data_IF_985597996392
#
_entry.id   IF_985597996392
#
_cell.length_a   1.000
_cell.length_b   1.000
_cell.length_c   1.000
_cell.angle_alpha   90.00
_cell.angle_beta   90.00
_cell.angle_gamma   90.00
#
_symmetry.space_group_name_H-M   'P 1'
#
loop_
_entity.id
_entity.type
_entity.pdbx_description
1 polymer ?
#
# COMPACT_ATOMS: atom_id res chain seq x y z
N UNK A 1 8.89 -20.63 20.89
CA UNK A 1 8.91 -19.38 21.06
C UNK A 1 8.45 -18.79 19.92
N UNK A 2 7.12 -18.08 19.55
CA UNK A 2 7.17 -17.90 18.13
C UNK A 2 7.85 -16.34 17.67
N UNK A 3 7.73 -16.31 16.32
CA UNK A 3 8.99 -15.50 15.91
C UNK A 3 8.25 -14.09 16.18
N UNK A 4 6.81 -13.94 16.21
CA UNK A 4 6.22 -12.66 17.05
C UNK A 4 5.97 -12.28 17.86
N UNK A 5 6.46 -12.85 18.79
CA UNK A 5 5.78 -12.92 20.63
C UNK A 5 6.70 -11.20 20.77
N UNK A 6 7.71 -10.60 20.89
CA UNK A 6 8.32 -9.49 21.00
C UNK A 6 7.94 -8.29 20.40
N UNK A 7 7.64 -8.70 19.01
CA UNK A 7 8.02 -7.52 18.03
C UNK A 7 6.82 -6.64 17.64
N UNK A 8 7.36 -5.19 18.19
CA UNK A 8 6.50 -4.04 18.46
C UNK A 8 6.57 -3.30 16.97
N UNK A 9 5.03 -3.20 16.74
CA UNK A 9 5.11 -1.77 16.19
C UNK A 9 3.80 -0.94 16.01
N UNK A 10 3.96 0.10 15.26
CA UNK A 10 2.58 1.17 15.45
C UNK A 10 1.36 0.47 15.40
N UNK A 11 0.00 0.95 15.87
CA UNK A 11 -1.06 0.69 16.26
C UNK A 11 -2.28 0.81 14.80
N UNK A 12 -1.20 1.12 13.73
CA UNK A 12 -1.72 1.37 12.49
C UNK A 12 -3.02 0.26 11.89
N UNK A 13 -2.45 -0.42 11.76
CA UNK A 13 -2.60 -1.90 10.81
C UNK A 13 -3.68 -2.09 11.51
N UNK A 14 -3.79 -2.17 13.16
CA UNK A 14 -4.94 -2.64 14.08
C UNK A 14 -6.03 -1.84 13.77
N UNK A 15 -6.19 -0.51 13.79
CA UNK A 15 -6.95 1.04 13.48
C UNK A 15 -7.59 0.60 12.38
N UNK A 16 -6.84 0.29 10.66
CA UNK A 16 -7.66 0.30 9.91
C UNK A 16 -8.49 -1.21 10.09
N UNK A 17 -7.91 -2.04 10.71
CA UNK A 17 -8.49 -3.50 10.63
C UNK A 17 -10.14 -3.30 11.52
N UNK A 18 -9.82 -2.70 12.73
CA UNK A 18 -11.22 -1.95 13.51
C UNK A 18 -11.92 -1.18 12.46
N UNK A 19 -11.49 -0.23 12.12
CA UNK A 19 -12.74 0.66 11.57
C UNK A 19 -13.33 0.23 10.55
N UNK A 20 -12.60 -0.74 9.75
CA UNK A 20 -12.57 -1.73 8.35
C UNK A 20 -14.22 -2.46 8.70
N UNK A 21 -14.20 -3.06 9.63
CA UNK A 21 -15.11 -4.17 10.11
C UNK A 21 -16.59 -3.49 10.89
N UNK A 22 -15.78 -2.51 11.99
CA UNK A 22 -16.67 -2.04 12.61
C UNK A 22 -17.96 -0.72 11.68
N UNK A 23 -17.24 -0.24 10.60
CA UNK A 23 -17.92 0.39 9.22
C UNK A 23 -19.20 -0.72 8.50
N UNK A 24 -18.81 -2.19 8.96
CA UNK A 24 -19.88 -3.41 8.34
C UNK A 24 -20.47 -3.85 9.44
N UNK A 25 -20.60 -3.38 10.65
CA UNK A 25 -21.50 -3.42 12.25
C UNK A 25 -20.51 -4.38 13.11
N UNK A 26 -19.42 -4.57 12.85
CA UNK A 26 -18.68 -5.42 13.71
C UNK A 26 -18.51 -4.62 15.27
N UNK A 27 -18.36 -5.61 16.43
CA UNK A 27 -18.85 -4.80 17.57
C UNK A 27 -16.99 -4.85 18.10
N UNK A 28 -16.85 -3.38 17.79
CA UNK A 28 -15.85 -3.48 18.50
C UNK A 28 -15.10 -4.03 19.98
N UNK A 29 -15.52 -3.81 20.91
CA UNK A 29 -15.48 -4.27 21.96
C UNK A 29 -15.18 -5.94 21.75
N UNK A 30 -15.84 -6.98 21.17
CA UNK A 30 -15.49 -8.37 20.67
C UNK A 30 -14.39 -8.17 19.66
N UNK A 31 -14.16 -7.10 18.83
CA UNK A 31 -12.91 -7.81 18.02
C UNK A 31 -11.37 -7.27 18.52
N UNK A 32 -11.40 -6.37 19.93
CA UNK A 32 -10.88 -6.08 20.51
C UNK A 32 -10.35 -7.32 21.94
N UNK A 33 -11.46 -8.22 22.01
CA UNK A 33 -11.03 -9.10 23.25
C UNK A 33 -9.81 -10.12 23.26
N UNK A 34 -8.85 -9.87 24.49
CA UNK A 34 -8.40 -10.46 24.65
C UNK A 34 -6.88 -9.95 23.98
N UNK A 35 -7.02 -8.82 23.11
CA UNK A 35 -5.54 -8.22 22.49
C UNK A 35 -5.11 -7.15 23.71
N UNK A 36 -5.60 -7.13 24.24
CA UNK A 36 -5.49 -6.45 25.80
C UNK A 36 -5.21 -4.83 25.33
N UNK A 37 -5.63 -4.42 23.71
CA UNK A 37 -5.67 -3.06 23.68
C UNK A 37 -7.31 -2.27 24.14
N UNK A 38 -7.24 -1.07 24.51
CA UNK A 38 -8.65 -0.43 24.51
C UNK A 38 -9.04 -0.07 23.49
N UNK A 39 -10.11 1.01 23.32
CA UNK A 39 -10.64 1.29 22.42
C UNK A 39 -10.11 2.99 22.13
N UNK A 40 -9.64 3.34 23.19
CA UNK A 40 -8.50 4.90 23.70
C UNK A 40 -7.53 4.35 22.85
N UNK A 41 -6.55 3.44 22.61
CA UNK A 41 -4.93 3.07 21.96
C UNK A 41 -4.95 3.39 20.45
N UNK A 42 -6.59 2.94 19.66
CA UNK A 42 -6.66 2.96 18.36
C UNK A 42 -6.66 4.72 18.47
N UNK A 43 -6.96 5.35 18.81
CA UNK A 43 -7.13 7.15 18.61
C UNK A 43 -5.81 7.64 18.93
N UNK A 44 -4.86 7.16 19.13
CA UNK A 44 -3.64 7.31 19.95
C UNK A 44 -2.83 6.98 18.41
N UNK A 45 -2.33 7.68 17.53
CA UNK A 45 -1.44 6.91 16.50
C UNK A 45 0.24 6.66 16.99
N UNK A 46 0.88 7.20 18.70
CA UNK A 46 2.10 6.88 19.00
C UNK A 46 1.82 5.60 19.74
N UNK A 47 1.05 4.76 19.72
CA UNK A 47 0.48 3.46 20.52
C UNK A 47 1.01 2.67 19.83
N UNK A 48 2.34 1.74 20.24
CA UNK A 48 3.40 0.76 19.83
C UNK A 48 2.19 -0.47 20.31
N UNK A 49 2.07 -1.27 19.78
CA UNK A 49 1.37 -2.92 20.46
C UNK A 49 2.71 -3.88 19.70
N UNK A 50 2.25 -4.88 20.35
CA UNK A 50 3.20 -6.31 20.40
C UNK A 50 2.30 -6.75 18.60
N UNK A 51 3.09 -7.57 17.74
CA UNK A 51 2.50 -8.26 16.77
C UNK A 51 1.22 -9.21 17.44
N UNK A 52 1.53 -9.68 18.26
CA UNK A 52 0.23 -10.98 18.92
C UNK A 52 -0.72 -10.69 19.65
N UNK A 53 -0.38 -8.92 19.86
CA UNK A 53 -1.78 -8.38 20.10
C UNK A 53 -2.80 -7.88 18.71
N UNK A 54 -1.60 -7.50 17.18
CA UNK A 54 -2.58 -7.34 16.20
C UNK A 54 -3.32 -8.80 15.60
N UNK A 55 -2.40 -10.33 15.94
CA UNK A 55 -2.45 -11.43 15.91
C UNK A 55 -3.58 -11.80 16.40
N UNK A 56 -4.01 -11.60 17.88
CA UNK A 56 -5.64 -12.08 18.45
C UNK A 56 -6.00 -11.04 18.23
N UNK A 57 -6.19 -10.05 17.46
CA UNK A 57 -7.45 -9.30 16.78
C UNK A 57 -7.60 -9.85 15.48
N UNK A 58 -7.07 -10.28 14.47
CA UNK A 58 -7.09 -11.05 13.44
C UNK A 58 -7.72 -12.16 13.91
N UNK A 59 -7.75 -13.18 15.03
CA UNK A 59 -8.01 -14.22 15.22
C UNK A 59 -9.89 -13.90 15.69
N UNK A 60 -10.25 -12.63 16.32
CA UNK A 60 -11.30 -12.60 16.69
C UNK A 60 -12.34 -11.78 15.37
N UNK A 61 -11.02 -11.02 14.06
CA UNK A 61 -12.47 -10.81 13.62
C UNK A 61 -12.98 -12.39 12.79
N UNK A 62 -11.78 -13.27 12.44
CA UNK A 62 -12.17 -14.15 11.59
C UNK A 62 -13.28 -14.99 12.80
N UNK A 63 -13.20 -15.09 13.62
CA UNK A 63 -13.84 -16.05 14.78
C UNK A 63 -15.67 -15.25 14.52
N UNK A 64 -15.53 -13.76 14.24
CA UNK A 64 -16.68 -13.16 15.03
C UNK A 64 -17.10 -12.39 13.80
N UNK A 65 -16.57 -12.09 12.38
CA UNK A 65 -17.11 -11.58 11.39
C UNK A 65 -17.40 -12.68 9.92
N UNK A 66 -18.67 -13.05 9.76
CA UNK A 66 -18.95 -13.93 8.48
C UNK A 66 -18.09 -12.95 7.40
N UNK A 67 -17.00 -14.03 6.51
CA UNK A 67 -16.70 -14.82 5.52
C UNK A 67 -16.02 -13.12 5.38
N UNK A 68 -15.14 -12.83 6.78
CA UNK A 68 -13.55 -12.33 6.93
C UNK A 68 -12.60 -12.59 6.23
N UNK A 69 -12.59 -13.88 5.89
CA UNK A 69 -11.29 -14.24 4.91
C UNK A 69 -11.42 -14.02 3.66
N UNK A 70 -12.78 -13.01 3.11
CA UNK A 70 -12.41 -13.31 1.45
C UNK A 70 -12.36 -11.82 1.85
N UNK A 71 -12.57 -10.93 2.55
CA UNK A 71 -12.72 -9.63 2.70
C UNK A 71 -11.35 -9.12 2.97
N UNK A 72 -10.26 -10.34 3.39
CA UNK A 72 -8.79 -9.58 3.49
C UNK A 72 -8.20 -9.07 2.49
N UNK A 73 -8.27 -9.33 1.41
CA UNK A 73 -8.00 -8.56 -0.06
C UNK A 73 -8.43 -7.12 0.03
N UNK A 74 -9.79 -7.02 0.20
CA UNK A 74 -10.51 -5.32 0.02
C UNK A 74 -10.19 -4.86 1.04
N UNK A 75 -9.88 -5.50 2.46
CA UNK A 75 -9.11 -4.36 3.85
C UNK A 75 -7.63 -3.72 3.01
N UNK A 76 -6.85 -4.83 2.84
CA UNK A 76 -5.41 -4.37 1.98
C UNK A 76 -5.43 -3.61 1.31
N UNK A 77 -6.20 -3.04 0.67
CA UNK A 77 -6.83 -2.01 -0.39
C UNK A 77 -6.79 -0.44 0.91
N UNK A 78 -6.78 -0.74 2.01
CA UNK A 78 -6.77 0.85 2.81
C UNK A 78 -5.33 1.25 3.33
N UNK A 79 -4.44 0.30 2.86
CA UNK A 79 -2.92 0.51 3.42
C UNK A 79 -2.05 1.46 2.31
N UNK A 80 -2.75 2.93 1.96
CA UNK A 80 -2.07 3.48 1.40
C UNK A 80 -0.71 4.00 2.04
N UNK A 81 0.42 4.53 0.72
CA UNK A 81 1.86 4.30 1.48
C UNK A 81 1.49 5.67 2.53
N UNK A 82 1.37 6.33 2.70
CA UNK A 82 0.70 7.25 3.58
C UNK A 82 0.48 6.46 5.52
N UNK A 83 -0.21 5.38 5.31
CA UNK A 83 -0.11 4.25 6.61
C UNK A 83 0.59 3.99 6.88
N UNK A 84 2.21 3.72 6.16
CA UNK A 84 3.22 3.21 6.84
C UNK A 84 4.35 4.42 7.46
N UNK A 85 3.69 5.77 7.65
CA UNK A 85 4.58 6.88 8.00
C UNK A 85 6.06 7.23 7.21
N UNK A 86 7.06 7.54 8.32
CA UNK A 86 8.21 7.60 7.42
C UNK A 86 8.68 6.57 6.51
N UNK A 87 8.14 5.23 6.96
CA UNK A 87 8.65 4.23 5.78
C UNK A 87 7.61 4.41 4.30
N UNK A 88 6.37 4.73 4.38
CA UNK A 88 5.62 5.30 3.11
C UNK A 88 6.18 6.35 2.38
N UNK A 89 6.55 7.44 3.18
CA UNK A 89 7.45 8.33 2.90
C UNK A 89 8.27 8.28 2.01
N UNK A 90 9.13 7.90 2.78
CA UNK A 90 10.16 7.21 2.41
C UNK A 90 10.38 6.54 1.08
N UNK A 91 9.52 6.11 0.45
CA UNK A 91 9.18 5.72 -0.93
C UNK A 91 8.71 6.47 -2.09
N UNK A 92 7.96 7.73 -1.49
CA UNK A 92 7.15 8.42 -2.87
C UNK A 92 8.53 9.35 -2.73
N UNK A 93 9.77 9.32 -2.04
CA UNK A 93 10.51 10.55 -1.62
C UNK A 93 12.00 9.87 -3.15
N UNK A 94 11.51 8.98 -3.14
CA UNK A 94 12.30 7.98 -4.04
C UNK A 94 12.45 8.65 -5.63
N UNK A 95 13.51 8.80 -6.51
CA UNK A 95 13.61 9.27 -7.72
C UNK A 95 13.21 7.99 -9.17
N UNK A 96 13.55 7.00 -8.59
CA UNK A 96 13.29 5.76 -9.18
C UNK A 96 12.30 4.39 -8.65
N UNK A 97 11.54 4.00 -9.11
CA UNK A 97 10.93 2.71 -8.97
C UNK A 97 11.66 2.17 -7.99
N UNK A 98 13.08 1.27 -8.58
CA UNK A 98 14.26 0.88 -8.14
C UNK A 98 14.65 1.27 -7.09
N UNK A 99 15.01 2.35 -6.79
CA UNK A 99 15.19 2.78 -5.42
C UNK A 99 14.41 2.49 -3.82
N UNK A 100 12.68 3.18 -4.63
CA UNK A 100 11.82 2.98 -4.08
C UNK A 100 11.51 0.99 -3.52
N UNK A 101 11.93 0.23 -4.46
CA UNK A 101 11.77 -0.88 -4.18
C UNK A 101 12.68 -1.82 -3.42
N UNK A 102 13.89 -0.63 -3.41
CA UNK A 102 15.47 -1.42 -2.50
C UNK A 102 14.76 -0.92 -1.16
N UNK A 103 14.20 0.49 -0.94
CA UNK A 103 13.94 0.62 0.44
C UNK A 103 13.17 0.47 0.59
N UNK A 104 11.47 -0.48 0.17
CA UNK A 104 10.80 -1.57 0.59
C UNK A 104 11.27 -2.74 1.17
N UNK A 105 12.36 -3.28 0.40
CA UNK A 105 12.20 -4.67 0.99
C UNK A 105 13.54 -4.94 1.93
N UNK A 106 14.44 -3.59 1.76
CA UNK A 106 15.44 -3.68 2.88
C UNK A 106 14.90 -3.23 3.85
N UNK A 107 13.35 -2.66 4.41
CA UNK A 107 13.23 -1.99 5.53
C UNK A 107 11.57 -2.68 6.04
N UNK A 108 11.49 -3.69 5.17
CA UNK A 108 10.15 -4.44 5.43
C UNK A 108 9.68 -5.04 6.78
N UNK A 109 10.45 -4.73 8.06
CA UNK A 109 10.61 -4.76 9.22
C UNK A 109 10.17 -3.40 9.85
N UNK A 110 9.95 -2.55 9.29
CA UNK A 110 9.04 -1.04 9.35
C UNK A 110 7.37 -1.36 9.15
N UNK A 111 7.28 -2.42 8.26
CA UNK A 111 5.56 -2.02 7.87
C UNK A 111 4.76 -3.24 8.44
N UNK A 112 3.74 -3.63 8.27
CA UNK A 112 2.42 -4.26 9.13
C UNK A 112 2.96 -5.35 8.38
N UNK A 113 3.32 -6.01 7.61
CA UNK A 113 3.93 -7.34 6.97
C UNK A 113 3.25 -8.43 8.39
N UNK A 114 3.24 -9.36 8.11
CA UNK A 114 3.41 -10.97 8.50
C UNK A 114 4.25 -11.75 7.47
N UNK A 115 3.85 -11.81 6.34
CA UNK A 115 4.41 -12.43 5.44
C UNK A 115 5.86 -12.56 4.98
N UNK A 116 6.45 -13.04 4.80
CA UNK A 116 7.69 -12.82 3.79
C UNK A 116 7.47 -12.31 2.35
N UNK A 117 8.14 -11.17 2.40
CA UNK A 117 8.22 -10.58 0.91
C UNK A 117 9.43 -10.58 0.27
N UNK A 118 9.51 -11.15 -1.14
CA UNK A 118 10.78 -10.98 -1.93
C UNK A 118 10.20 -10.31 -3.21
N UNK A 119 11.68 -9.99 -3.89
CA UNK A 119 11.50 -9.64 -5.38
C UNK A 119 12.42 -10.34 -6.25
N UNK A 120 11.73 -10.87 -7.12
CA UNK A 120 12.74 -11.59 -8.07
C UNK A 120 12.54 -11.39 -9.81
N UNK A 121 13.89 -10.86 -10.86
CA UNK A 121 13.78 -10.51 -12.23
C UNK A 121 13.37 -11.86 -12.54
N UNK A 122 12.93 -11.61 -13.84
CA UNK A 122 12.39 -12.90 -15.07
C UNK A 122 13.39 -11.97 -16.45
N UNK A 123 13.81 -11.79 -17.11
CA UNK A 123 14.26 -11.02 -18.29
C UNK A 123 13.59 -9.63 -17.93
N UNK A 124 12.15 -8.84 -18.55
CA UNK A 124 12.06 -7.59 -18.39
C UNK A 124 10.82 -7.27 -17.27
N UNK A 125 10.68 -8.23 -16.56
CA UNK A 125 9.44 -8.67 -15.44
C UNK A 125 9.92 -8.65 -13.95
N UNK A 126 9.31 -7.98 -13.13
CA UNK A 126 9.83 -8.08 -11.67
C UNK A 126 8.81 -8.82 -11.34
N UNK A 127 9.10 -10.13 -10.18
CA UNK A 127 7.94 -10.67 -9.66
C UNK A 127 7.92 -10.14 -7.86
N UNK A 128 7.01 -9.75 -7.26
CA UNK A 128 6.91 -9.52 -5.83
C UNK A 128 6.43 -11.27 -5.34
N UNK A 129 7.47 -11.78 -4.54
CA UNK A 129 7.22 -12.40 -4.22
C UNK A 129 6.39 -13.19 -2.10
N UNK A 130 5.17 -13.86 -2.28
CA UNK A 130 4.84 -13.51 -0.71
C UNK A 130 4.98 -15.21 -0.19
N UNK A 131 5.84 -15.25 0.98
CA UNK A 131 5.83 -16.81 1.80
C UNK A 131 4.63 -16.46 2.83
N UNK A 132 3.93 -17.42 2.99
CA UNK A 132 2.80 -17.61 4.10
C UNK A 132 3.48 -17.70 5.73
N UNK A 133 3.03 -16.59 6.46
CA UNK A 133 4.06 -16.61 7.93
C UNK A 133 3.46 -18.00 8.51
N UNK A 134 3.99 -18.39 9.35
CA UNK A 134 4.35 -19.76 10.43
C UNK A 134 3.06 -19.58 11.79
N UNK A 135 1.78 -19.65 10.71
CA UNK A 135 0.69 -18.93 11.83
C UNK A 135 -0.64 -19.82 11.57
N UNK A 136 -1.62 -19.94 12.91
CA UNK A 136 -2.44 -21.06 12.08
C UNK A 136 -3.08 -21.10 10.83
N UNK A 137 -3.75 -21.79 10.14
CA UNK A 137 -3.95 -21.89 8.92
C UNK A 137 -4.44 -20.56 8.46
N UNK A 138 -5.74 -20.30 9.17
CA UNK A 138 -6.83 -19.04 8.48
C UNK A 138 -5.85 -17.83 8.77
N UNK A 139 -5.43 -17.79 10.02
CA UNK A 139 -4.67 -16.50 10.07
C UNK A 139 -3.65 -16.26 9.83
N UNK A 140 -2.79 -17.14 9.00
CA UNK A 140 -1.90 -16.71 7.62
C UNK A 140 -2.84 -16.26 6.42
N UNK A 141 -3.51 -16.93 6.23
CA UNK A 141 -3.96 -16.66 4.46
C UNK A 141 -5.03 -15.48 4.82
N UNK A 142 -5.27 -14.85 6.10
CA UNK A 142 -5.96 -13.70 6.16
C UNK A 142 -4.79 -12.28 5.89
N UNK A 143 -3.58 -12.71 6.81
CA UNK A 143 -2.63 -11.73 6.50
C UNK A 143 -2.13 -11.92 5.56
N UNK A 144 -1.67 -13.10 4.68
CA UNK A 144 -1.45 -12.50 3.34
C UNK A 144 -2.36 -12.53 2.10
N UNK A 145 -3.12 -12.73 2.43
CA UNK A 145 -3.87 -11.97 1.63
C UNK A 145 -4.09 -10.23 1.74
N UNK A 146 -4.00 -9.80 2.96
CA UNK A 146 -4.36 -8.22 3.15
C UNK A 146 -2.66 -7.69 2.79
N UNK A 147 -1.74 -8.26 2.76
CA UNK A 147 -0.21 -8.11 2.68
C UNK A 147 -0.33 -7.59 1.13
N UNK A 148 -0.78 -8.81 0.09
CA UNK A 148 -0.24 -8.98 -1.35
C UNK A 148 -1.27 -7.92 -1.78
N UNK A 149 -2.12 -7.20 -1.05
CA UNK A 149 -3.18 -6.49 -2.11
C UNK A 149 -2.55 -5.47 -1.26
N UNK A 150 -2.54 -5.07 -0.07
CA UNK A 150 -1.21 -3.85 0.42
C UNK A 150 -0.07 -3.34 -0.44
N UNK A 151 0.95 -4.24 -0.16
CA UNK A 151 1.65 -4.35 -1.72
C UNK A 151 1.64 -4.03 -3.22
N UNK A 152 0.73 -4.67 -3.66
CA UNK A 152 0.24 -4.20 -4.87
C UNK A 152 -0.55 -2.63 -5.06
N UNK A 153 -1.18 -2.37 -4.13
CA UNK A 153 -1.66 -1.34 -3.93
C UNK A 153 -0.24 -0.50 -4.30
N UNK A 154 0.75 -0.42 -3.11
CA UNK A 154 1.82 -0.01 -2.76
C UNK A 154 2.16 0.72 -4.70
N UNK A 155 2.68 -0.40 -4.74
CA UNK A 155 3.05 -0.45 -6.41
C UNK A 155 2.42 0.19 -7.33
N UNK A 156 1.50 -0.02 -7.34
CA UNK A 156 -0.10 1.01 -8.02
C UNK A 156 0.82 3.02 -7.54
N UNK A 157 0.47 2.90 -6.69
CA UNK A 157 0.87 4.27 -6.42
C UNK A 157 2.08 4.86 -6.38
N UNK A 158 3.19 3.86 -6.36
CA UNK A 158 4.69 4.98 -6.87
C UNK A 158 4.58 4.62 -8.31
N UNK A 159 3.90 3.48 -9.18
CA UNK A 159 3.89 4.26 -10.43
C UNK A 159 3.10 4.93 -11.19
N UNK A 160 2.40 5.24 -10.24
CA UNK A 160 1.25 6.74 -11.19
C UNK A 160 1.92 7.65 -10.46
N UNK A 161 2.74 8.06 -9.51
CA UNK A 161 3.25 8.80 -8.99
C UNK A 161 4.79 8.86 -9.96
N UNK A 162 5.47 8.52 -10.08
CA UNK A 162 6.65 8.33 -11.38
C UNK A 162 6.05 8.94 -12.60
N UNK A 163 4.47 8.26 -13.30
CA UNK A 163 4.20 8.48 -14.44
C UNK A 163 3.85 10.24 -14.89
N UNK A 164 3.51 10.13 -13.69
CA UNK A 164 2.62 12.02 -13.22
C UNK A 164 4.37 12.79 -13.52
N UNK A 165 4.95 12.62 -12.70
CA UNK A 165 6.53 13.47 -12.48
C UNK A 165 6.99 13.34 -13.80
N UNK A 166 6.74 11.85 -14.77
CA UNK A 166 7.37 11.96 -16.04
C UNK A 166 6.72 12.90 -16.79
N UNK A 167 5.34 12.37 -16.83
CA UNK A 167 4.37 13.36 -17.28
C UNK A 167 4.36 14.42 -17.39
N UNK A 168 4.99 15.19 -16.70
CA UNK A 168 5.09 16.42 -15.98
C UNK A 168 6.36 17.33 -16.89
N UNK A 169 7.74 16.77 -16.60
CA UNK A 169 8.90 16.68 -17.20
C UNK A 169 8.45 16.65 -18.23
N UNK A 170 7.98 15.60 -19.41
CA UNK A 170 7.95 15.80 -20.89
C UNK A 170 7.06 16.44 -21.51
N UNK A 171 5.93 17.07 -21.10
CA UNK A 171 5.18 17.60 -21.59
C UNK A 171 5.45 19.82 -21.04
N UNK A 172 6.60 19.72 -20.73
CA UNK A 172 7.25 21.13 -20.22
C UNK A 172 8.98 21.21 -20.96
N UNK A 173 9.75 20.02 -21.38
CA UNK A 173 10.72 19.95 -21.59
C UNK A 173 11.15 19.28 -22.55
N UNK A 174 10.25 18.15 -23.23
CA UNK A 174 10.46 17.75 -24.49
C UNK A 174 9.20 18.48 -25.93
N UNK A 175 9.15 18.50 -27.20
CA UNK A 175 8.37 18.63 -28.33
C UNK A 175 8.20 17.25 -28.88
N UNK A 176 7.65 16.10 -27.86
CA UNK A 176 6.90 15.27 -28.16
C UNK A 176 5.20 15.23 -28.45
N UNK A 177 4.72 14.61 -29.23
CA UNK A 177 3.51 15.05 -29.12
C UNK A 177 2.77 14.08 -27.82
N UNK A 178 0.95 14.56 -27.53
CA UNK A 178 1.27 14.44 -26.49
C UNK A 178 0.35 12.46 -26.63
N UNK A 179 0.46 12.03 -27.94
CA UNK A 179 0.23 10.38 -28.13
C UNK A 179 1.76 9.83 -27.59
N UNK A 180 3.17 10.59 -28.21
CA UNK A 180 4.12 10.02 -27.92
C UNK A 180 4.75 10.12 -26.21
N UNK A 181 4.06 11.04 -25.34
CA UNK A 181 4.41 10.96 -24.70
C UNK A 181 3.35 9.65 -23.48
N UNK A 182 2.04 9.72 -24.06
CA UNK A 182 0.47 8.33 -23.28
C UNK A 182 1.76 6.78 -24.15
N UNK A 183 1.76 6.59 -25.13
CA UNK A 183 3.07 5.71 -25.19
C UNK A 183 4.25 5.48 -24.59
N UNK A 184 4.93 5.64 -24.39
CA UNK A 184 6.34 6.48 -23.62
C UNK A 184 5.97 6.03 -22.27
N UNK A 185 5.00 6.69 -21.65
CA UNK A 185 4.42 6.34 -20.38
C UNK A 185 3.67 4.73 -20.00
N UNK A 186 3.74 4.48 -21.10
CA UNK A 186 2.87 2.92 -20.96
C UNK A 186 1.58 2.76 -20.82
N UNK A 187 0.69 3.95 -21.39
CA UNK A 187 -1.05 3.98 -21.65
C UNK A 187 -0.47 3.49 -22.64
N UNK A 188 -2.58 3.13 -23.04
CA UNK A 188 -3.04 2.18 -23.91
C UNK A 188 -3.01 3.30 -25.29
N UNK A 189 -3.77 4.70 -24.76
CA UNK A 189 -4.02 5.65 -25.65
C UNK A 189 -4.04 6.85 -25.13
N UNK A 190 -4.21 8.18 -26.11
CA UNK A 190 -3.81 9.24 -25.38
C UNK A 190 -5.37 9.66 -24.82
N UNK A 191 -6.14 8.89 -24.85
CA UNK A 191 -7.43 8.89 -24.20
C UNK A 191 -7.16 8.71 -22.68
N UNK A 192 -6.92 7.70 -22.09
CA UNK A 192 -6.56 7.37 -20.83
C UNK A 192 -5.50 8.15 -20.51
N UNK A 193 -4.19 8.33 -21.22
CA UNK A 193 -3.57 9.35 -20.95
C UNK A 193 -3.91 10.46 -20.21
N UNK A 194 -4.91 11.43 -21.47
CA UNK A 194 -5.44 12.53 -20.87
C UNK A 194 -6.39 12.73 -19.67
N UNK A 195 -7.01 11.83 -19.19
CA UNK A 195 -8.23 11.30 -17.93
C UNK A 195 -7.20 11.15 -17.19
N UNK A 196 -6.02 10.02 -17.29
CA UNK A 196 -5.28 10.09 -16.02
C UNK A 196 -4.81 11.44 -15.51
N UNK A 197 -3.72 12.31 -16.28
CA UNK A 197 -3.41 13.51 -16.06
C UNK A 197 -4.06 14.52 -15.61
N UNK A 198 -5.46 14.77 -16.38
CA UNK A 198 -6.03 15.50 -15.38
C UNK A 198 -6.72 15.13 -14.40
N UNK A 199 -7.01 13.36 -13.89
CA UNK A 199 -7.01 13.81 -12.39
C UNK A 199 -5.86 14.04 -11.58
N UNK A 200 -4.50 13.44 -12.26
CA UNK A 200 -3.46 14.09 -11.49
C UNK A 200 -3.01 15.13 -11.24
N UNK A 201 -3.34 16.26 -12.22
CA UNK A 201 -3.09 17.76 -12.29
C UNK A 201 -4.12 19.17 -12.52
N UNK A 202 -5.20 18.23 -11.95
CA UNK A 202 -6.53 19.38 -12.65
C UNK A 202 -7.04 19.82 -13.67
N UNK A 203 -5.53 19.70 -14.65
CA UNK A 203 -5.79 20.50 -16.16
C UNK A 203 -5.23 19.34 -17.19
N UNK A 204 -5.84 19.62 -18.69
CA UNK A 204 -5.75 18.41 -19.45
C UNK A 204 -4.07 18.67 -19.79
N UNK A 205 -3.07 17.56 -20.39
CA UNK A 205 -1.78 17.72 -21.03
C UNK A 205 -1.59 19.09 -21.93
N UNK A 206 -2.48 19.07 -22.99
CA UNK A 206 -2.26 20.19 -23.88
C UNK A 206 -2.11 21.87 -23.24
N UNK A 207 -3.15 21.99 -21.82
CA UNK A 207 -3.35 23.31 -21.14
C UNK A 207 -2.09 23.39 -20.77
N UNK A 208 -1.86 21.69 -19.68
CA UNK A 208 -0.18 22.31 -18.93
C UNK A 208 1.04 22.31 -19.76
N UNK A 209 1.34 22.26 -20.84
CA UNK A 209 2.38 22.48 -21.65
C UNK A 209 2.54 23.70 -21.67
N UNK A 210 3.38 24.43 -21.57
CA UNK A 210 3.98 25.92 -21.53
C UNK A 210 4.73 26.04 -22.53
N UNK A 211 4.16 26.77 -23.43
CA UNK A 211 5.06 26.88 -24.69
C UNK A 211 6.74 27.05 -24.82
N UNK A 212 7.44 26.25 -24.87
CA UNK A 212 9.06 26.89 -25.03
C UNK A 212 9.44 28.63 -25.23
N UNK A 213 9.91 29.37 -24.68
CA UNK A 213 9.97 30.71 -24.55
C UNK A 213 10.52 31.23 -26.09
N UNK A 214 9.70 31.63 -26.69
CA UNK A 214 10.44 31.96 -28.26
C UNK A 214 11.01 33.15 -27.74
N UNK A 215 12.81 32.65 -28.39
CA UNK A 215 13.64 33.33 -28.71
C UNK A 215 14.02 34.03 -29.90
#
# INVERSE_FOLDING_TARGET
>A
MSYFDEYRRGITSARLMVDYFQAQGASVTRLLAGTGLAVGDLNDPNTDILARQELRLVANILAQVPDAQSQAAALGNRYHFSAYGLWGYGLVCCNTAAQALSLALNYLPLTYAFSGIGYREEGDKGFLCFTPPPLEPEVSQFVLARDMVAAALLVRELLEQYRNAEACRLLQQSDLTISDIALRLGFSDTSTFSQAFKRWQGVAPSVYRVPPPSF
#
